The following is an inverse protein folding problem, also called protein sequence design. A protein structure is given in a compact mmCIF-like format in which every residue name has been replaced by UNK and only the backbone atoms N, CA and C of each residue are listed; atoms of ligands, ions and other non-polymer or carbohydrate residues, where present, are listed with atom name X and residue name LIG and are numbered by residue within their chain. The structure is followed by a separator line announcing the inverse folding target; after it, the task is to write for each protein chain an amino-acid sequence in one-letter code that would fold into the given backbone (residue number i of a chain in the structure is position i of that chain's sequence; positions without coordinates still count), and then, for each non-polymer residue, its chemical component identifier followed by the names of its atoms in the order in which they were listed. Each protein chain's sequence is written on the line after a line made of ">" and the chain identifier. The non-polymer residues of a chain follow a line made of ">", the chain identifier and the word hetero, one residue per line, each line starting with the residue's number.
data_IF_541417304020
#
_entry.id   IF_541417304020
#
_cell.length_a   1.000
_cell.length_b   1.000
_cell.length_c   1.000
_cell.angle_alpha   90.00
_cell.angle_beta   90.00
_cell.angle_gamma   90.00
#
_symmetry.space_group_name_H-M   'P 1'
#
loop_
_entity.id
_entity.type
_entity.pdbx_description
1 polymer ?
#
# COMPACT_ATOMS: atom_id res chain seq x y z
N UNK A 1 11.15 19.15 -8.48
CA UNK A 1 9.45 19.56 -8.89
C UNK A 1 8.28 19.26 -7.62
N UNK A 2 7.70 19.81 -7.42
CA UNK A 2 6.92 20.31 -6.36
C UNK A 2 5.39 19.29 -7.07
N UNK A 3 5.40 18.11 -6.06
CA UNK A 3 4.27 17.95 -6.54
C UNK A 3 2.84 17.69 -5.27
N UNK A 4 2.03 18.87 -5.54
CA UNK A 4 1.01 19.42 -4.67
C UNK A 4 0.38 18.09 -3.82
N UNK A 5 0.26 18.08 -2.94
CA UNK A 5 -1.18 17.26 -1.47
C UNK A 5 -1.48 16.67 -1.66
N UNK A 6 -0.10 15.22 -1.33
CA UNK A 6 -0.95 14.16 -1.02
C UNK A 6 -1.68 14.45 0.49
N UNK A 7 -2.83 13.73 0.51
CA UNK A 7 -3.84 13.96 1.69
C UNK A 7 -2.95 12.68 3.11
N UNK A 8 -1.59 12.92 3.18
CA UNK A 8 -1.06 13.19 4.50
C UNK A 8 -1.91 13.16 5.06
N UNK A 9 -2.73 12.91 5.43
CA UNK A 9 -3.47 13.19 7.08
C UNK A 9 -2.81 14.28 7.45
N UNK A 10 -3.96 15.14 8.05
CA UNK A 10 -2.89 16.24 8.62
C UNK A 10 -2.40 16.33 10.06
N UNK A 11 -2.46 15.06 10.69
CA UNK A 11 -2.26 14.69 11.91
C UNK A 11 -0.87 14.01 11.57
N UNK A 12 -0.07 13.63 10.48
CA UNK A 12 1.11 12.81 9.80
C UNK A 12 2.44 14.09 10.47
N UNK A 13 2.02 15.57 11.00
CA UNK A 13 2.93 16.19 11.05
C UNK A 13 3.08 16.73 12.78
N UNK A 14 2.31 16.19 13.17
CA UNK A 14 2.10 16.54 14.96
C UNK A 14 1.96 15.07 15.33
N UNK A 15 3.85 14.74 15.87
CA UNK A 15 4.36 13.99 16.58
C UNK A 15 4.63 12.87 16.65
N UNK A 16 4.61 11.90 15.01
CA UNK A 16 4.55 10.42 15.32
C UNK A 16 5.87 10.21 14.49
N UNK A 17 7.01 10.19 14.88
CA UNK A 17 8.74 9.89 14.27
C UNK A 17 8.52 9.34 13.61
N UNK A 18 7.66 7.82 13.39
CA UNK A 18 7.84 7.18 12.39
C UNK A 18 7.28 7.38 11.13
N UNK A 19 5.86 7.99 10.58
CA UNK A 19 5.32 8.75 9.80
C UNK A 19 6.40 9.79 8.87
N UNK A 20 7.15 11.15 9.78
CA UNK A 20 7.93 11.69 9.48
C UNK A 20 8.98 11.14 8.73
N UNK A 21 9.77 10.11 9.33
CA UNK A 21 11.02 9.39 9.00
C UNK A 21 10.50 8.49 7.82
N UNK A 22 9.12 8.09 7.58
CA UNK A 22 9.41 7.38 6.48
C UNK A 22 8.80 8.44 5.19
N UNK A 23 7.83 9.07 5.48
CA UNK A 23 8.00 10.25 4.48
C UNK A 23 9.47 10.64 3.94
N UNK A 24 10.70 10.95 4.98
CA UNK A 24 11.86 11.44 3.98
C UNK A 24 12.07 9.98 3.29
N UNK A 25 11.86 8.94 3.94
CA UNK A 25 12.91 8.07 2.96
C UNK A 25 11.67 7.40 1.44
N UNK A 26 10.31 7.63 1.83
CA UNK A 26 9.37 7.87 0.26
C UNK A 26 10.26 8.55 -0.61
N UNK A 27 10.39 9.81 -0.38
CA UNK A 27 10.64 10.90 -1.11
C UNK A 27 12.40 10.60 -1.65
N UNK A 28 13.12 10.20 -0.80
CA UNK A 28 14.56 9.64 -1.15
C UNK A 28 14.31 8.35 -2.37
N UNK A 29 12.85 7.52 -2.03
CA UNK A 29 12.75 6.17 -3.15
C UNK A 29 12.56 6.74 -3.98
N UNK A 30 11.70 7.82 -4.71
CA UNK A 30 11.68 8.50 -5.69
C UNK A 30 12.93 9.05 -6.21
N UNK A 31 13.93 9.14 -5.91
CA UNK A 31 15.05 9.45 -6.57
C UNK A 31 15.82 8.54 -6.45
N UNK A 32 15.84 7.32 -6.26
CA UNK A 32 16.73 5.93 -6.47
C UNK A 32 15.68 5.61 -7.99
N UNK A 33 14.89 5.24 -7.49
CA UNK A 33 13.86 4.00 -9.05
C UNK A 33 12.51 5.26 -9.29
N UNK A 34 12.53 5.20 -10.68
CA UNK A 34 11.46 5.97 -10.89
C UNK A 34 11.07 4.96 -12.03
N UNK A 35 9.83 4.28 -12.61
CA UNK A 35 9.48 3.87 -13.35
C UNK A 35 8.82 4.68 -14.57
N UNK A 36 8.54 5.27 -15.42
CA UNK A 36 8.16 6.02 -16.09
C UNK A 36 6.58 5.40 -16.74
N UNK A 37 5.73 6.50 -16.75
CA UNK A 37 3.93 6.41 -16.50
C UNK A 37 3.46 5.23 -16.00
N UNK A 38 4.10 5.02 -14.42
CA UNK A 38 3.89 3.57 -13.41
C UNK A 38 3.43 4.23 -12.23
N UNK A 39 2.82 5.25 -11.76
CA UNK A 39 2.21 6.04 -10.81
C UNK A 39 2.61 5.05 -9.76
N UNK A 40 0.92 4.20 -9.68
CA UNK A 40 0.80 3.28 -8.93
C UNK A 40 1.91 2.53 -8.33
N UNK A 41 2.66 1.96 -9.30
CA UNK A 41 4.04 1.52 -9.25
C UNK A 41 5.28 1.95 -8.36
N UNK A 42 5.25 3.16 -8.28
CA UNK A 42 6.43 4.30 -8.01
C UNK A 42 5.82 4.43 -6.34
N UNK A 43 4.69 4.93 -6.22
CA UNK A 43 3.86 4.91 -5.13
C UNK A 43 3.83 4.05 -4.06
N UNK A 44 3.91 2.59 -4.45
CA UNK A 44 3.96 1.45 -3.75
C UNK A 44 5.01 1.01 -3.81
N UNK A 45 6.10 1.15 -4.75
CA UNK A 45 7.98 1.22 -4.03
C UNK A 45 8.55 2.60 -2.86
N UNK A 46 7.67 3.37 -3.29
CA UNK A 46 8.20 4.53 -2.50
C UNK A 46 7.65 4.07 -0.83
N UNK A 47 6.50 3.72 -0.47
CA UNK A 47 6.00 2.85 0.46
C UNK A 47 6.80 2.03 1.19
N UNK A 48 6.94 0.80 0.41
CA UNK A 48 8.18 -0.40 0.85
C UNK A 48 8.98 0.55 1.58
N UNK A 49 9.72 1.53 1.17
CA UNK A 49 10.89 1.65 1.25
C UNK A 49 10.77 2.62 2.67
N UNK A 50 10.03 3.49 2.40
CA UNK A 50 9.50 4.48 3.14
C UNK A 50 9.54 4.07 4.87
N UNK A 51 8.68 2.59 4.95
CA UNK A 51 8.35 2.09 5.97
C UNK A 51 9.39 1.19 6.51
N UNK A 52 9.51 0.42 5.54
CA UNK A 52 11.47 -0.31 5.61
C UNK A 52 12.53 0.53 6.17
N UNK A 53 12.71 1.14 5.79
CA UNK A 53 13.54 2.42 5.89
C UNK A 53 13.25 2.85 7.33
N UNK A 54 12.51 3.71 7.67
CA UNK A 54 12.48 3.84 8.80
C UNK A 54 12.15 3.04 10.44
N UNK A 55 11.81 1.90 9.58
CA UNK A 55 11.91 0.19 11.11
C UNK A 55 13.51 0.42 10.85
N UNK A 56 14.24 0.10 10.09
CA UNK A 56 15.95 -0.15 10.21
C UNK A 56 16.63 0.87 10.82
N UNK A 57 15.85 1.98 10.41
CA UNK A 57 16.83 3.51 11.06
C UNK A 57 16.44 3.46 12.74
N UNK A 58 14.78 3.28 13.25
CA UNK A 58 14.97 3.11 14.26
C UNK A 58 15.65 1.84 14.93
N UNK A 59 15.74 0.98 14.65
CA UNK A 59 16.49 -0.21 15.09
C UNK A 59 17.71 -0.25 15.59
N UNK A 60 18.36 0.67 14.21
CA UNK A 60 20.21 0.91 14.07
C UNK A 60 20.27 2.10 15.32
N UNK A 61 19.27 2.42 15.76
CA UNK A 61 19.70 3.22 17.30
C UNK A 61 18.48 2.63 17.86
N UNK A 62 19.00 2.16 18.04
CA UNK A 62 18.44 1.67 19.54
C UNK A 62 17.00 1.20 19.99
N UNK A 63 15.70 1.98 19.42
CA UNK A 63 14.78 2.48 19.32
C UNK A 63 13.98 1.42 19.11
N UNK A 64 13.29 -0.20 19.41
CA UNK A 64 12.67 -0.56 19.08
C UNK A 64 11.33 -0.58 19.05
N UNK A 65 11.17 0.53 19.82
CA UNK A 65 9.69 0.98 19.65
C UNK A 65 8.66 1.09 18.62
N UNK A 66 9.68 2.21 18.01
CA UNK A 66 9.14 2.96 16.66
C UNK A 66 9.67 2.00 15.42
N UNK A 67 10.77 1.01 15.88
CA UNK A 67 11.27 -0.04 15.01
C UNK A 67 9.83 -0.53 14.69
N UNK A 68 9.12 -1.22 16.00
CA UNK A 68 8.41 -1.86 15.53
C UNK A 68 7.42 -1.46 15.22
N UNK A 69 6.94 -0.08 15.49
CA UNK A 69 5.29 0.60 15.07
C UNK A 69 5.77 1.01 13.83
N UNK A 70 6.81 1.16 12.94
CA UNK A 70 7.29 1.14 11.60
C UNK A 70 6.63 0.15 10.60
N UNK A 71 7.09 -1.77 11.63
CA UNK A 71 7.00 -2.68 10.80
C UNK A 71 5.02 -3.37 10.71
N UNK A 72 4.86 -2.34 12.02
CA UNK A 72 3.13 -2.81 12.06
C UNK A 72 2.31 -1.15 11.44
N UNK A 73 3.32 -0.26 11.06
CA UNK A 73 2.14 0.79 10.25
C UNK A 73 2.43 -0.06 8.47
N UNK A 74 3.56 -1.07 8.28
CA UNK A 74 4.04 -1.09 6.72
C UNK A 74 2.62 -2.92 6.26
N UNK A 75 2.29 -3.02 7.53
CA UNK A 75 1.69 -3.95 7.60
C UNK A 75 0.25 -3.80 7.75
N UNK A 76 -0.21 -2.65 8.31
CA UNK A 76 -1.83 -2.00 8.47
C UNK A 76 -1.74 -1.66 6.66
N UNK A 77 -0.92 -0.95 5.95
CA UNK A 77 -1.30 -0.20 4.87
C UNK A 77 -1.29 -1.61 3.94
N UNK A 78 -0.64 -2.92 3.75
CA UNK A 78 -0.89 -4.24 2.78
C UNK A 78 -2.50 -4.46 2.99
N UNK A 79 -2.72 -4.71 4.24
CA UNK A 79 -4.31 -5.02 4.90
C UNK A 79 -5.35 -3.72 4.21
N UNK A 80 -4.61 -2.52 4.53
CA UNK A 80 -5.39 -1.73 4.00
C UNK A 80 -5.75 -1.41 2.07
N UNK A 81 -4.82 -1.70 1.84
CA UNK A 81 -4.57 -2.15 0.22
C UNK A 81 -5.50 -3.31 -0.44
N UNK A 82 -5.18 -4.04 0.37
CA UNK A 82 -6.13 -5.39 0.16
C UNK A 82 -7.61 -5.15 0.40
N UNK A 83 -8.14 -4.46 1.58
CA UNK A 83 -9.25 -3.98 1.57
C UNK A 83 -9.74 -2.87 0.57
N UNK A 84 -9.12 -2.27 0.32
CA UNK A 84 -9.61 -1.14 -1.12
C UNK A 84 -9.72 -1.82 -2.13
N UNK A 85 -8.58 -2.56 -2.71
CA UNK A 85 -8.90 -3.37 -3.85
C UNK A 85 -9.82 -4.20 -3.89
N UNK A 86 -10.69 -5.07 -2.88
CA UNK A 86 -11.40 -5.25 -2.77
C UNK A 86 -12.64 -4.92 -3.28
N UNK A 87 -12.92 -3.57 -2.15
CA UNK A 87 -13.98 -3.04 -1.87
C UNK A 87 -14.44 -2.23 -3.66
N UNK A 88 -13.28 -2.02 -4.35
CA UNK A 88 -13.08 -1.35 -5.58
C UNK A 88 -13.68 -1.92 -6.62
N UNK A 89 -13.38 -3.69 -6.47
CA UNK A 89 -13.78 -4.63 -7.30
C UNK A 89 -15.06 -4.98 -7.49
N UNK A 90 -15.77 -4.64 -6.21
CA UNK A 90 -17.13 -4.89 -5.97
C UNK A 90 -17.95 -3.34 -6.51
N UNK A 91 -17.38 -2.73 -6.22
CA UNK A 91 -18.12 -1.05 -7.03
C UNK A 91 -18.06 -1.53 -8.76
N UNK A 92 -16.99 -1.74 -9.08
CA UNK A 92 -16.78 -1.93 -10.78
C UNK A 92 -17.74 -2.77 -11.18
N UNK A 93 -17.91 -4.26 -9.90
CA UNK A 93 -18.71 -4.90 -11.16
C UNK A 93 -20.24 -4.22 -10.66
N UNK A 94 -20.88 -3.64 -10.01
CA UNK A 94 -21.62 -2.73 -10.06
C UNK A 94 -22.22 -1.84 -11.46
N UNK A 95 -21.00 -1.23 -11.50
CA UNK A 95 -21.30 -0.54 -12.76
C UNK A 95 -20.91 -1.04 -13.95
N UNK A 96 -20.26 -2.02 -13.95
CA UNK A 96 -20.03 -3.11 -15.46
C UNK A 96 -21.51 -3.08 -15.91
N UNK A 97 -22.79 -3.50 -14.66
CA UNK A 97 -23.90 -3.81 -15.38
C UNK A 97 -24.85 -2.95 -15.73
N UNK A 98 -24.04 -1.76 -16.16
CA UNK A 98 -25.09 -0.68 -16.50
C UNK A 98 -26.63 -0.69 -15.72
N UNK A 99 -26.47 -0.46 -14.13
CA UNK A 99 -27.69 -0.30 -13.47
C UNK A 99 -28.19 0.89 -13.91
N UNK A 100 -29.97 1.17 -13.61
CA UNK A 100 -30.50 2.12 -13.43
C UNK A 100 -30.54 2.46 -11.97
N UNK A 101 -30.62 3.82 -11.40
CA UNK A 101 -30.33 4.85 -10.52
C UNK A 101 -30.74 3.72 -9.36
N UNK A 102 -31.77 2.69 -9.31
CA UNK A 102 -32.13 2.63 -8.02
C UNK A 102 -31.33 0.69 -7.73
N UNK A 103 -30.83 0.40 -8.58
CA UNK A 103 -30.18 -0.76 -8.97
C UNK A 103 -28.55 -0.25 -8.60
N UNK A 104 -28.20 0.85 -8.79
CA UNK A 104 -26.64 1.35 -8.51
C UNK A 104 -26.30 1.84 -6.73
N UNK A 105 -27.71 2.39 -6.55
CA UNK A 105 -28.03 2.88 -4.94
C UNK A 105 -28.03 1.53 -4.18
N UNK A 106 -28.87 0.48 -4.70
CA UNK A 106 -28.86 -0.49 -3.89
C UNK A 106 -27.40 -1.42 -3.69
N UNK A 107 -26.32 -1.32 -5.09
CA UNK A 107 -24.92 -2.07 -5.24
C UNK A 107 -23.97 -1.08 -4.20
N UNK A 108 -24.59 0.20 -4.15
CA UNK A 108 -23.47 0.97 -3.37
C UNK A 108 -23.79 0.90 -1.61
N UNK A 109 -25.00 0.94 -1.34
CA UNK A 109 -25.76 0.02 -0.03
C UNK A 109 -25.12 -0.95 0.29
N UNK A 110 -25.00 -1.81 -0.74
CA UNK A 110 -24.74 -3.66 -0.06
C UNK A 110 -22.81 -3.83 -0.32
N UNK A 111 -22.08 -2.69 -0.99
CA UNK A 111 -20.86 -2.70 -0.75
C UNK A 111 -20.23 -1.47 0.35
N UNK A 112 -21.34 -0.60 0.79
CA UNK A 112 -21.22 0.17 2.16
C UNK A 112 -21.38 -1.00 3.51
N UNK A 113 -22.49 -1.96 3.39
CA UNK A 113 -22.49 -3.17 4.53
C UNK A 113 -21.51 -3.67 4.29
N UNK A 114 -20.75 -4.18 3.29
CA UNK A 114 -19.88 -5.21 3.23
C UNK A 114 -18.80 -4.53 3.83
N UNK A 115 -17.79 -3.25 3.02
CA UNK A 115 -16.71 -2.39 3.83
C UNK A 115 -17.32 -2.18 5.53
N UNK A 116 -18.07 -2.18 6.14
CA UNK A 116 -18.09 -1.90 7.62
C UNK A 116 -18.28 -3.35 7.98
N UNK A 117 -18.39 -4.63 7.55
CA UNK A 117 -18.45 -5.86 8.23
C UNK A 117 -17.27 -6.10 7.79
N UNK A 118 -15.88 -5.83 7.13
CA UNK A 118 -14.55 -6.34 6.44
C UNK A 118 -14.11 -5.81 8.28
N UNK A 119 -14.30 -4.25 7.58
CA UNK A 119 -13.49 -3.55 9.18
C UNK A 119 -13.97 -3.85 10.25
N UNK A 120 -15.12 -4.03 10.68
CA UNK A 120 -15.22 -4.27 12.20
C UNK A 120 -15.23 -5.89 12.37
N UNK A 121 -15.02 -6.82 11.34
CA UNK A 121 -14.60 -8.45 11.28
C UNK A 121 -13.30 -8.28 11.04
N UNK A 122 -13.12 -9.56 10.09
CA UNK A 122 -11.73 -9.92 9.46
C UNK A 122 -10.53 -9.36 9.06
N UNK A 123 -10.83 -7.91 8.28
CA UNK A 123 -10.09 -7.06 8.30
C UNK A 123 -9.77 -6.45 9.14
N UNK A 124 -10.70 -5.88 10.47
CA UNK A 124 -10.23 -4.79 11.49
C UNK A 124 -9.13 -5.77 12.44
N UNK A 125 -9.67 -7.37 12.60
CA UNK A 125 -8.46 -8.44 13.22
C UNK A 125 -7.19 -8.04 12.80
N UNK A 126 -7.06 -8.10 11.56
CA UNK A 126 -5.76 -8.02 10.77
C UNK A 126 -4.59 -6.95 11.33
N UNK A 127 -5.12 -5.69 11.87
CA UNK A 127 -4.49 -4.44 12.00
C UNK A 127 -3.43 -4.50 13.36
N UNK A 128 -2.52 -4.17 13.62
CA UNK A 128 -1.45 -4.15 14.35
C UNK A 128 -1.29 -2.38 15.21
N UNK A 129 -1.20 -1.56 14.42
CA UNK A 129 -0.66 -0.18 15.13
C UNK A 129 -2.71 0.23 14.88
N UNK A 130 -3.55 -0.23 13.89
CA UNK A 130 -4.73 0.79 13.86
C UNK A 130 -5.66 0.11 14.82
N UNK A 131 -6.79 0.72 15.41
CA UNK A 131 -7.94 0.31 15.63
C UNK A 131 -8.89 1.20 14.99
N UNK A 132 -9.33 0.30 14.56
CA UNK A 132 -10.81 0.53 13.45
C UNK A 132 -12.28 1.55 14.12
N UNK A 133 -12.07 1.84 15.36
CA UNK A 133 -13.08 2.99 15.47
C UNK A 133 -14.39 3.36 14.74
N UNK A 134 -14.33 4.78 14.31
CA UNK A 134 -15.07 5.28 13.62
C UNK A 134 -14.57 5.14 12.10
N UNK A 135 -13.49 4.31 11.84
CA UNK A 135 -13.75 4.41 10.48
C UNK A 135 -14.37 3.50 9.74
N UNK A 136 -15.33 2.60 10.09
CA UNK A 136 -16.04 1.63 10.00
C UNK A 136 -17.69 2.74 9.67
N UNK A 137 -17.40 3.35 10.33
CA UNK A 137 -18.92 3.89 10.49
C UNK A 137 -18.86 5.62 9.17
N UNK A 138 -17.63 5.39 8.28
CA UNK A 138 -16.78 6.33 7.44
C UNK A 138 -18.11 6.13 5.94
N UNK A 139 -18.71 6.75 5.43
CA UNK A 139 -19.49 6.23 4.17
C UNK A 139 -18.06 6.18 3.14
N UNK A 140 -18.44 5.83 1.78
CA UNK A 140 -17.60 5.08 1.06
C UNK A 140 -17.27 6.68 0.33
N UNK A 141 -15.59 6.95 0.07
CA UNK A 141 -15.44 8.30 -0.58
C UNK A 141 -14.32 8.16 -1.82
N UNK A 142 -15.49 8.57 -2.74
CA UNK A 142 -14.73 8.14 -3.87
C UNK A 142 -13.22 8.68 -4.04
N UNK A 143 -12.82 9.40 -3.34
CA UNK A 143 -11.41 10.11 -2.92
C UNK A 143 -10.58 9.01 -2.43
N UNK A 144 -11.13 8.49 -1.46
CA UNK A 144 -10.30 7.61 -0.55
C UNK A 144 -9.89 6.58 -1.55
N UNK A 145 -11.36 6.19 -2.37
CA UNK A 145 -10.71 5.11 -3.41
C UNK A 145 -9.68 5.16 -4.72
N UNK A 146 -9.62 6.17 -4.86
CA UNK A 146 -8.88 7.37 -5.65
C UNK A 146 -7.46 7.06 -5.40
N UNK A 147 -7.53 7.48 -4.04
CA UNK A 147 -6.06 7.67 -3.54
C UNK A 147 -5.42 5.88 -3.26
N UNK A 148 -6.54 5.12 -2.50
CA UNK A 148 -5.99 3.82 -2.25
C UNK A 148 -5.39 3.30 -3.63
N UNK A 149 -5.98 3.22 -4.76
CA UNK A 149 -5.38 2.86 -6.41
C UNK A 149 -4.31 3.68 -6.67
N UNK A 150 -3.80 4.88 -6.05
CA UNK A 150 -2.33 5.01 -5.93
C UNK A 150 -1.56 4.98 -5.35
N UNK A 151 -1.61 5.16 -4.08
CA UNK A 151 -0.96 4.71 -2.75
C UNK A 151 -0.64 3.09 -2.31
N UNK A 152 -1.86 1.97 -2.52
CA UNK A 152 -1.66 1.27 -1.74
C UNK A 152 -2.02 -0.05 -2.95
N UNK A 153 -1.17 0.06 -4.30
CA UNK A 153 -1.77 -0.81 -5.14
C UNK A 153 -0.10 -1.86 -5.03
N UNK A 154 -1.37 -3.45 -5.09
CA UNK A 154 -0.41 -4.03 -4.71
C UNK A 154 1.03 -4.31 -3.99
N UNK A 155 0.57 -3.90 -2.61
CA UNK A 155 2.37 -3.62 -1.65
C UNK A 155 1.85 -5.12 -1.29
N UNK A 156 1.58 -6.53 -1.30
CA UNK A 156 2.03 -7.46 -0.96
C UNK A 156 3.14 -8.41 -2.02
N UNK A 157 3.48 -7.62 -3.62
CA UNK A 157 4.26 -8.44 -4.34
C UNK A 157 5.57 -7.28 -3.64
N UNK A 158 5.61 -5.84 -2.59
CA UNK A 158 6.54 -5.62 -2.75
C UNK A 158 7.04 -6.50 -1.61
N UNK A 159 6.18 -6.52 -0.63
CA UNK A 159 6.31 -7.33 0.47
C UNK A 159 7.15 -8.68 0.17
N UNK A 160 6.47 -9.28 -0.24
CA UNK A 160 7.28 -10.77 -0.65
C UNK A 160 8.35 -10.32 -1.43
N UNK A 161 8.54 -9.36 -2.15
CA UNK A 161 9.84 -9.20 -2.88
C UNK A 161 10.98 -8.62 -1.60
N UNK A 162 10.56 -7.79 -0.59
CA UNK A 162 11.75 -7.69 0.61
C UNK A 162 11.90 -8.93 1.43
N UNK A 163 10.90 -9.57 1.45
CA UNK A 163 10.96 -10.94 2.31
C UNK A 163 12.08 -12.21 1.44
N UNK A 164 11.87 -11.95 0.29
CA UNK A 164 12.52 -12.69 -0.89
C UNK A 164 14.60 -12.05 -0.67
N UNK A 165 14.37 -11.06 -0.57
CA UNK A 165 15.75 -10.13 -0.19
C UNK A 165 16.21 -10.15 0.90
N UNK A 166 16.08 -11.01 1.73
CA UNK A 166 16.60 -11.66 3.14
C UNK A 166 16.05 -10.14 4.21
N UNK A 167 15.26 -9.26 4.07
CA UNK A 167 13.93 -8.10 4.54
C UNK A 167 15.68 -7.14 4.85
N UNK A 168 16.23 -6.97 3.83
CA UNK A 168 17.10 -5.66 3.78
C UNK A 168 16.76 -4.73 2.32
N UNK A 169 16.45 -3.46 3.16
CA UNK A 169 16.10 -2.44 2.03
C UNK A 169 17.15 -2.31 1.00
N UNK A 170 18.58 -2.32 0.91
CA UNK A 170 19.31 -1.95 0.02
C UNK A 170 19.49 -3.04 -0.98
N UNK A 171 19.48 -4.07 -0.60
CA UNK A 171 19.60 -5.62 -0.85
C UNK A 171 17.98 -5.61 -2.09
N UNK A 172 17.12 -5.30 -1.18
CA UNK A 172 15.48 -5.19 -2.03
C UNK A 172 15.54 -4.17 -3.37
N UNK A 173 15.97 -2.62 -2.66
CA UNK A 173 16.14 -1.49 -3.83
C UNK A 173 16.97 -2.13 -4.64
N UNK A 174 18.43 -2.28 -4.79
CA UNK A 174 19.43 -2.43 -5.63
C UNK A 174 18.85 -3.57 -6.59
N UNK A 175 17.87 -4.36 -6.33
CA UNK A 175 17.67 -5.76 -6.85
C UNK A 175 16.36 -4.99 -7.76
N UNK A 176 15.55 -4.58 -7.09
CA UNK A 176 14.03 -3.92 -7.87
C UNK A 176 14.79 -2.83 -8.99
N UNK A 177 15.62 -1.83 -9.14
CA UNK A 177 16.19 -1.27 -9.79
C UNK A 177 16.59 -1.70 -11.42
N UNK A 178 17.49 -3.01 -10.74
CA UNK A 178 17.85 -4.05 -12.16
C UNK A 178 16.64 -4.27 -12.26
N UNK A 179 15.68 -4.98 -11.82
CA UNK A 179 14.33 -5.78 -12.57
C UNK A 179 13.92 -4.72 -13.08
N UNK A 180 13.43 -3.20 -13.04
CA UNK A 180 12.44 -2.52 -13.64
C UNK A 180 13.54 -1.41 -14.88
N UNK A 181 14.71 -1.76 -15.02
CA UNK A 181 15.59 -1.51 -16.18
C UNK A 181 14.64 -1.31 -17.69
N UNK A 182 14.53 -0.76 -18.14
CA UNK A 182 13.49 -0.68 -19.53
C UNK A 182 12.48 -1.10 -19.44
N UNK A 183 11.79 -0.98 -18.00
CA UNK A 183 10.47 -1.19 -17.76
C UNK A 183 9.53 -0.04 -17.66
N UNK A 184 8.30 0.28 -18.33
CA UNK A 184 7.51 1.66 -18.47
C UNK A 184 5.95 0.93 -18.34
N UNK A 185 4.98 2.32 -17.50
CA UNK A 185 3.90 1.90 -17.29
C UNK A 185 3.62 0.91 -16.16
N UNK A 186 2.28 0.05 -17.04
CA UNK A 186 1.81 -0.74 -16.24
C UNK A 186 2.58 -2.23 -16.30
N UNK A 187 3.29 -2.57 -17.02
CA UNK A 187 4.20 -3.85 -16.83
C UNK A 187 5.12 -3.62 -15.86
N UNK A 188 5.42 -2.82 -15.44
CA UNK A 188 6.25 -3.23 -13.71
C UNK A 188 5.37 -4.20 -13.02
N UNK A 189 4.17 -3.78 -12.75
CA UNK A 189 3.75 -4.71 -12.09
C UNK A 189 3.60 -6.20 -12.24
N UNK A 190 3.40 -6.70 -13.66
CA UNK A 190 3.30 -7.97 -13.89
C UNK A 190 5.26 -8.67 -14.23
N UNK A 191 5.70 -7.48 -13.85
CA UNK A 191 7.37 -8.34 -14.12
C UNK A 191 7.59 -8.23 -12.45
N UNK A 192 7.40 -7.50 -11.52
CA UNK A 192 7.82 -7.87 -10.65
C UNK A 192 6.84 -9.26 -9.86
N UNK A 193 5.47 -9.22 -10.57
CA UNK A 193 4.64 -10.36 -10.19
C UNK A 193 5.49 -11.62 -10.39
N UNK A 194 5.63 -11.92 -11.49
CA UNK A 194 6.32 -12.66 -12.52
C UNK A 194 7.83 -13.35 -11.48
N UNK A 195 8.55 -12.04 -11.15
CA UNK A 195 9.77 -12.31 -10.68
C UNK A 195 9.39 -13.10 -8.96
N UNK A 196 8.53 -12.41 -8.88
CA UNK A 196 8.34 -12.87 -7.33
C UNK A 196 7.77 -14.70 -6.86
N UNK A 197 7.04 -14.72 -8.38
CA UNK A 197 6.24 -16.10 -8.91
C UNK A 197 6.78 -16.94 -9.11
N UNK A 198 8.04 -17.17 -9.85
CA UNK A 198 8.95 -17.90 -10.40
C UNK A 198 9.54 -18.98 -9.69
N UNK A 199 9.33 -18.56 -8.28
CA UNK A 199 10.36 -19.27 -7.28
C UNK A 199 9.52 -20.44 -7.02
N UNK A 200 8.31 -20.38 -7.05
CA UNK A 200 7.86 -21.86 -6.15
C UNK A 200 8.04 -23.17 -7.13
N UNK A 201 9.02 -23.35 -8.08
CA UNK A 201 9.09 -24.18 -8.93
C UNK A 201 10.73 -24.76 -8.89
N UNK A 202 11.34 -24.22 -8.40
CA UNK A 202 13.07 -24.21 -7.45
C UNK A 202 12.77 -25.01 -6.55
N UNK A 203 12.40 -25.89 -6.12
CA UNK A 203 12.67 -27.05 -4.76
C UNK A 203 11.62 -28.37 -4.91
N UNK A 204 12.80 -29.19 -6.12
CA UNK A 204 12.11 -30.25 -6.27
C UNK A 204 13.70 -30.98 -6.92
#
# INVERSE_FOLDING_TARGET
>A
LGWFEDPLLSTAISGDSVELAATVFHEIAHNTLYVKSATPFNESFAQLVGYRSAEAFFRDRGDSANARHAADRWHDEIVLGDYYSALVRRLDSVYAQKPDSAQLEAGRREAAVWARSQLMGPVGERFRGFRVGRLAERPINNAQLIGSRIYRTRLDLFDRWFERHGRDVRRSVSALEKLMDGVEGDSAYARLEQAVGDSSITEQ
#
